data_IF_900026127254
#
_entry.id   IF_900026127254
#
_cell.length_a   1.000
_cell.length_b   1.000
_cell.length_c   1.000
_cell.angle_alpha   90.00
_cell.angle_beta   90.00
_cell.angle_gamma   90.00
#
_symmetry.space_group_name_H-M   'P 1'
#
loop_
_entity.id
_entity.type
_entity.pdbx_description
1 polymer ?
#
# COMPACT_ATOMS: atom_id res chain seq x y z
N UNK A 1 19.37 -13.43 -10.54
CA UNK A 1 18.60 -13.88 -9.09
C UNK A 1 17.24 -14.50 -9.47
N UNK A 2 16.81 -15.14 -9.24
CA UNK A 2 15.13 -15.79 -9.10
C UNK A 2 14.38 -15.05 -7.88
N UNK A 3 13.66 -14.80 -8.04
CA UNK A 3 12.84 -14.13 -7.22
C UNK A 3 11.88 -14.77 -6.75
N UNK A 4 11.56 -15.17 -5.47
CA UNK A 4 10.32 -15.65 -4.93
C UNK A 4 9.09 -15.25 -5.00
N UNK A 5 8.13 -16.47 -5.11
CA UNK A 5 6.66 -16.04 -5.78
C UNK A 5 5.97 -15.88 -4.64
N UNK A 6 5.50 -14.82 -4.63
CA UNK A 6 4.54 -15.00 -3.39
C UNK A 6 3.09 -15.15 -3.32
N UNK A 7 2.73 -16.07 -2.66
CA UNK A 7 1.39 -17.01 -2.65
C UNK A 7 0.59 -15.89 -2.31
N UNK A 8 -0.59 -15.63 -2.94
CA UNK A 8 -2.24 -14.87 -2.57
C UNK A 8 -2.12 -15.29 -1.30
N UNK A 9 -2.22 -16.37 -0.39
CA UNK A 9 -2.41 -16.18 0.56
C UNK A 9 -1.63 -16.07 1.94
N UNK A 10 -0.30 -16.04 1.70
CA UNK A 10 0.97 -15.10 2.23
C UNK A 10 0.41 -13.50 2.42
N UNK A 11 0.26 -12.99 1.12
CA UNK A 11 -0.62 -11.91 0.94
C UNK A 11 -1.43 -11.37 1.75
N UNK A 12 -2.61 -12.39 1.77
CA UNK A 12 -4.05 -11.99 2.35
C UNK A 12 -3.54 -11.85 3.85
N UNK A 13 -2.43 -12.63 4.52
CA UNK A 13 -2.10 -13.31 5.75
C UNK A 13 -1.41 -11.70 6.11
N UNK A 14 -0.63 -11.31 5.30
CA UNK A 14 0.21 -10.10 5.37
C UNK A 14 -0.97 -9.03 5.73
N UNK A 15 -1.97 -8.72 4.86
CA UNK A 15 -2.34 -7.67 4.77
C UNK A 15 -3.80 -7.48 6.02
N UNK A 16 -4.00 -8.36 6.47
CA UNK A 16 -5.09 -9.15 7.56
C UNK A 16 -4.47 -8.62 8.73
N UNK A 17 -3.06 -8.59 9.08
CA UNK A 17 -2.23 -7.92 10.06
C UNK A 17 -2.34 -6.44 9.98
N UNK A 18 -2.77 -5.53 9.39
CA UNK A 18 -2.62 -4.03 8.53
C UNK A 18 -4.09 -3.35 9.82
N UNK A 19 -3.53 -2.72 10.33
CA UNK A 19 -4.68 -2.25 11.57
C UNK A 19 -5.34 -1.27 10.60
N UNK A 20 -6.96 -0.89 10.46
CA UNK A 20 -7.56 -0.48 10.24
C UNK A 20 -8.02 1.00 10.77
N UNK A 21 -8.09 2.05 9.82
CA UNK A 21 -8.23 3.38 10.78
C UNK A 21 -9.68 3.29 12.21
N UNK A 22 -9.19 3.47 12.92
CA UNK A 22 -10.11 3.31 14.48
C UNK A 22 -11.50 4.29 14.05
N UNK A 23 -11.45 5.25 13.09
CA UNK A 23 -12.02 6.54 13.32
C UNK A 23 -12.57 7.09 12.16
N UNK A 24 -12.94 6.02 10.99
CA UNK A 24 -13.02 6.51 9.64
C UNK A 24 -14.10 7.85 9.34
N UNK A 25 -13.49 8.70 8.40
CA UNK A 25 -14.46 9.97 7.87
C UNK A 25 -14.73 9.70 6.78
N UNK A 26 -16.35 9.48 6.51
CA UNK A 26 -17.04 9.18 5.23
C UNK A 26 -16.51 10.48 4.61
N UNK A 27 -16.79 11.50 4.80
CA UNK A 27 -16.31 12.56 3.77
C UNK A 27 -14.91 12.82 3.29
N UNK A 28 -13.78 12.08 3.60
CA UNK A 28 -13.08 11.70 3.29
C UNK A 28 -12.77 10.32 2.00
N UNK A 29 -13.63 9.48 2.28
CA UNK A 29 -13.41 8.32 1.50
C UNK A 29 -12.81 7.32 2.46
N UNK A 30 -12.42 7.26 3.63
CA UNK A 30 -12.01 6.38 4.52
C UNK A 30 -12.51 5.31 4.43
N UNK A 31 -12.50 4.25 3.74
CA UNK A 31 -12.82 2.85 3.55
C UNK A 31 -12.00 1.67 4.03
N UNK A 32 -12.20 0.91 4.62
CA UNK A 32 -11.41 -0.03 4.62
C UNK A 32 -11.50 -1.33 3.59
N UNK A 33 -10.63 -1.32 2.85
CA UNK A 33 -10.80 -2.61 2.11
C UNK A 33 -10.42 -3.60 2.48
N UNK A 34 -11.14 -4.79 2.64
CA UNK A 34 -11.02 -6.04 3.17
C UNK A 34 -9.39 -6.50 2.76
N UNK A 35 -8.85 -7.45 3.64
CA UNK A 35 -7.72 -7.88 3.34
C UNK A 35 -7.72 -8.79 2.17
N UNK A 36 -8.97 -9.96 1.76
CA UNK A 36 -9.07 -10.32 0.50
C UNK A 36 -9.06 -9.63 -0.72
N UNK A 37 -10.05 -8.73 -0.61
CA UNK A 37 -10.05 -7.84 -1.98
C UNK A 37 -8.60 -7.26 -2.47
N UNK A 38 -7.94 -6.51 -1.38
CA UNK A 38 -7.02 -6.00 -1.57
C UNK A 38 -5.76 -6.56 -1.80
N UNK A 39 -5.54 -8.21 -1.63
CA UNK A 39 -5.07 -8.93 -2.06
C UNK A 39 -5.24 -9.50 -3.65
N UNK A 40 -6.70 -9.64 -3.49
CA UNK A 40 -6.93 -10.01 -5.02
C UNK A 40 -6.55 -9.37 -6.14
N UNK A 41 -6.37 -7.78 -6.03
CA UNK A 41 -6.35 -6.56 -6.72
C UNK A 41 -4.97 -6.56 -7.01
N UNK A 42 -3.88 -6.50 -5.51
CA UNK A 42 -2.45 -6.45 -5.59
C UNK A 42 -2.17 -7.56 -6.60
N UNK A 43 -2.73 -8.68 -6.76
CA UNK A 43 -1.76 -10.28 -6.69
C UNK A 43 -2.31 -9.83 -8.26
N UNK A 44 -3.74 -9.31 -8.96
CA UNK A 44 -3.50 -9.09 -10.33
C UNK A 44 -2.42 -8.12 -11.06
N UNK A 45 -2.33 -7.08 -10.43
CA UNK A 45 -1.71 -5.87 -10.31
C UNK A 45 0.23 -7.10 -10.58
N UNK A 46 0.35 -7.55 -9.64
CA UNK A 46 1.60 -8.27 -9.43
C UNK A 46 2.13 -9.20 -10.73
N UNK A 47 1.14 -10.36 -10.75
CA UNK A 47 1.23 -11.20 -11.67
C UNK A 47 0.55 -11.31 -13.13
N UNK A 48 -0.35 -10.80 -12.96
CA UNK A 48 -1.43 -10.80 -14.72
C UNK A 48 -0.74 -9.75 -15.43
N UNK A 49 -0.29 -8.34 -14.51
CA UNK A 49 0.12 -7.23 -15.34
C UNK A 49 1.59 -6.85 -15.46
N UNK A 50 2.22 -7.48 -14.52
CA UNK A 50 3.74 -7.06 -14.11
C UNK A 50 3.65 -5.72 -13.45
N UNK A 51 2.58 -4.58 -12.85
CA UNK A 51 2.89 -3.98 -12.78
C UNK A 51 3.71 -3.63 -11.02
N UNK A 52 3.73 -4.15 -10.23
CA UNK A 52 4.42 -4.51 -8.87
C UNK A 52 5.73 -4.54 -9.06
N UNK A 53 6.29 -5.82 -9.20
CA UNK A 53 7.46 -5.88 -8.85
C UNK A 53 8.78 -5.24 -9.47
N UNK A 54 9.71 -4.83 -8.87
CA UNK A 54 10.74 -3.69 -9.22
C UNK A 54 10.20 -2.18 -9.93
N UNK A 55 8.87 -1.68 -9.79
CA UNK A 55 8.38 -0.90 -10.14
C UNK A 55 8.22 0.80 -9.10
N UNK A 56 8.07 1.56 -9.83
CA UNK A 56 8.05 2.22 -8.69
C UNK A 56 6.51 2.81 -8.59
N UNK A 57 5.93 2.66 -7.58
CA UNK A 57 4.66 2.63 -7.11
C UNK A 57 4.11 3.72 -6.26
N UNK A 58 2.94 4.20 -6.81
CA UNK A 58 2.21 5.81 -5.97
C UNK A 58 0.74 5.08 -5.40
N UNK A 59 0.82 5.32 -4.17
CA UNK A 59 -0.78 5.18 -3.70
C UNK A 59 -1.61 5.93 -3.56
N UNK A 60 -1.94 6.91 -3.92
CA UNK A 60 -3.12 8.34 -3.61
C UNK A 60 -4.29 7.64 -2.92
N UNK A 61 -3.74 8.00 -1.45
CA UNK A 61 -5.36 8.10 -0.38
C UNK A 61 -5.03 6.61 0.24
N UNK A 62 -3.68 6.33 0.25
CA UNK A 62 -3.01 4.89 1.12
C UNK A 62 -3.62 4.67 2.25
N UNK A 63 -5.12 5.65 3.15
CA UNK A 63 -4.93 5.70 4.48
C UNK A 63 -3.92 4.50 5.61
N UNK A 64 -4.43 3.42 6.13
CA UNK A 64 -3.91 2.79 7.20
C UNK A 64 -2.30 1.60 6.41
N UNK A 65 -1.86 1.57 4.73
CA UNK A 65 -1.49 1.39 4.35
C UNK A 65 -1.47 -0.09 3.09
N UNK A 66 -2.76 -0.62 3.19
CA UNK A 66 -3.00 -2.07 3.02
C UNK A 66 -2.08 -2.26 1.67
N UNK A 67 -2.64 -1.19 0.70
CA UNK A 67 -2.23 -1.59 -1.12
C UNK A 67 -0.84 -1.30 -1.05
N UNK A 68 -0.49 0.33 -0.20
CA UNK A 68 1.20 0.53 -0.07
C UNK A 68 2.08 -0.81 0.57
N UNK A 69 1.87 -1.48 1.77
CA UNK A 69 2.77 -2.24 2.20
C UNK A 69 2.30 -3.83 1.23
N UNK A 70 1.14 -4.04 0.86
CA UNK A 70 0.85 -5.00 -0.14
C UNK A 70 2.18 -5.17 -1.42
N UNK A 71 2.40 -3.80 -1.55
CA UNK A 71 3.01 -3.33 -3.06
C UNK A 71 4.68 -4.03 -2.43
N UNK A 72 4.98 -2.98 -2.03
CA UNK A 72 6.15 -3.21 -0.95
C UNK A 72 6.77 -4.93 -0.43
N UNK A 73 5.45 -5.58 -0.34
CA UNK A 73 5.57 -6.85 0.41
C UNK A 73 6.02 -8.20 -1.36
N UNK A 74 5.34 -7.33 -2.78
CA UNK A 74 5.46 -8.09 -3.30
C UNK A 74 6.45 -7.58 -4.63
N UNK A 75 7.67 -7.06 -3.25
CA UNK A 75 8.86 -6.31 -4.02
C UNK A 75 8.99 -4.85 -5.34
N UNK A 76 8.05 -4.33 -5.11
CA UNK A 76 7.74 -2.88 -5.24
C UNK A 76 9.54 -2.15 -5.41
N UNK A 77 9.71 -1.78 -6.12
CA UNK A 77 11.56 -1.09 -5.93
C UNK A 77 11.19 0.27 -4.79
N UNK A 78 10.36 0.93 -5.24
CA UNK A 78 10.12 1.86 -4.16
C UNK A 78 8.32 2.31 -3.82
N UNK A 79 7.64 2.48 -2.47
CA UNK A 79 6.42 2.74 -2.47
C UNK A 79 6.37 4.36 -2.39
N UNK A 80 5.09 4.71 -2.83
CA UNK A 80 5.20 6.35 -1.84
C UNK A 80 3.54 6.22 -1.68
N UNK A 81 3.21 6.43 -0.36
CA UNK A 81 1.98 6.41 -0.02
C UNK A 81 1.63 7.58 0.27
N UNK A 82 0.37 7.95 0.03
CA UNK A 82 -0.03 9.60 0.14
C UNK A 82 -1.85 9.58 0.84
N UNK A 83 -1.70 10.49 1.63
CA UNK A 83 -3.41 10.33 2.07
C UNK A 83 -3.40 12.18 2.74
N UNK A 84 -4.32 12.52 2.66
CA UNK A 84 -4.80 13.87 3.64
C UNK A 84 -4.57 14.31 4.35
N UNK A 85 -5.20 12.52 5.39
CA UNK A 85 -4.98 12.51 6.66
C UNK A 85 -4.26 12.00 7.39
N UNK A 86 -3.56 12.84 8.26
CA UNK A 86 -2.13 12.71 8.88
C UNK A 86 -2.48 11.70 9.89
N UNK A 87 -3.33 11.21 10.65
CA UNK A 87 -3.89 10.52 11.47
C UNK A 87 -3.98 8.86 10.87
N UNK A 88 -4.52 8.35 9.73
CA UNK A 88 -4.02 8.11 8.68
C UNK A 88 -2.58 7.20 8.47
N UNK A 89 -1.85 8.08 8.01
CA UNK A 89 -0.59 8.25 7.78
C UNK A 89 0.19 7.87 8.53
N UNK A 90 0.54 8.31 9.92
CA UNK A 90 0.60 8.11 10.95
C UNK A 90 0.30 5.98 11.66
N UNK A 91 -0.41 5.86 11.18
CA UNK A 91 -0.61 4.75 11.43
C UNK A 91 -0.23 3.54 10.57
N UNK A 92 -0.36 4.05 9.73
CA UNK A 92 0.32 3.75 8.42
C UNK A 92 1.62 3.22 8.24
N UNK A 93 2.47 4.39 9.11
CA UNK A 93 3.85 4.46 9.18
C UNK A 93 3.94 3.14 10.53
N UNK A 94 3.19 3.10 11.20
CA UNK A 94 3.20 2.31 12.70
C UNK A 94 3.07 0.54 11.66
N UNK A 95 2.41 0.31 11.12
CA UNK A 95 2.09 -0.58 10.55
C UNK A 95 3.25 -1.56 9.84
N UNK A 96 3.57 -0.05 9.15
CA UNK A 96 4.88 -0.46 8.27
C UNK A 96 6.17 -0.82 9.08
N UNK A 97 6.74 0.06 9.97
CA UNK A 97 7.08 -0.98 10.73
C UNK A 97 7.42 -2.34 11.54
N UNK A 98 5.69 -2.07 12.27
CA UNK A 98 5.18 -3.54 12.70
C UNK A 98 5.62 -4.63 11.96
N UNK A 99 5.42 -4.86 10.65
CA UNK A 99 5.60 -5.49 9.16
C UNK A 99 6.84 -5.47 8.97
N UNK A 100 8.29 -5.17 9.44
CA UNK A 100 9.46 -4.42 9.18
C UNK A 100 9.29 -4.55 7.25
N UNK A 101 8.76 -3.72 7.04
CA UNK A 101 8.42 -3.10 5.79
C UNK A 101 8.95 -1.29 5.68
N UNK A 102 9.42 -0.71 6.76
CA UNK A 102 9.18 0.33 6.79
C UNK A 102 10.21 1.12 5.71
N UNK A 103 11.38 0.66 5.25
CA UNK A 103 12.00 1.16 4.51
C UNK A 103 12.02 1.14 2.71
N UNK A 104 10.47 0.22 2.59
CA UNK A 104 10.52 0.31 1.44
C UNK A 104 9.14 1.36 1.36
N UNK A 105 8.92 2.07 1.98
CA UNK A 105 7.79 2.78 1.95
C UNK A 105 8.04 3.94 2.41
N UNK A 106 7.37 5.09 1.59
CA UNK A 106 7.90 6.49 2.08
C UNK A 106 6.23 7.14 2.25
N UNK A 107 6.32 7.66 3.26
CA UNK A 107 4.48 7.70 3.83
C UNK A 107 4.64 9.39 3.72
N UNK A 108 3.64 9.84 3.05
CA UNK A 108 3.71 11.35 2.53
C UNK A 108 1.86 11.75 3.24
N UNK A 109 1.84 13.20 4.62
CA UNK A 109 0.14 13.33 4.52
C UNK A 109 0.49 14.75 4.09
N UNK A 110 -0.34 14.81 3.13
CA UNK A 110 -0.66 15.82 1.88
C UNK A 110 -2.09 15.75 1.05
N UNK A 111 -2.22 16.51 -0.07
CA UNK A 111 -3.24 16.94 -0.11
C UNK A 111 -2.10 15.87 -2.03
N UNK A 112 -3.37 15.10 -2.80
CA UNK A 112 -2.89 14.73 -3.46
C UNK A 112 -2.57 14.79 -5.27
N UNK A 113 -3.13 16.29 -4.99
CA UNK A 113 -3.12 17.25 -5.57
C UNK A 113 -1.62 18.20 -5.88
N UNK A 114 -0.79 17.99 -5.19
CA UNK A 114 0.54 18.71 -4.81
C UNK A 114 1.64 17.11 -5.24
N UNK A 115 1.17 16.14 -5.38
CA UNK A 115 1.86 15.21 -5.61
C UNK A 115 2.83 15.37 -6.97
N UNK A 116 4.37 15.09 -7.03
CA UNK A 116 4.70 15.39 -8.57
C UNK A 116 5.68 14.23 -8.41
N UNK A 117 5.87 13.99 -9.70
CA UNK A 117 6.60 12.96 -10.26
C UNK A 117 6.28 12.04 -11.18
N UNK A 118 6.97 11.18 -11.19
CA UNK A 118 6.92 10.27 -12.62
C UNK A 118 7.01 8.22 -11.51
N UNK A 119 5.76 7.71 -11.38
CA UNK A 119 5.62 6.19 -10.97
C UNK A 119 4.79 5.56 -12.36
N UNK A 120 5.44 4.38 -11.91
CA UNK A 120 5.33 3.04 -13.35
C UNK A 120 4.00 2.70 -12.85
N UNK A 121 3.21 2.83 -11.67
CA UNK A 121 2.22 2.55 -10.93
C UNK A 121 1.42 2.92 -10.20
N UNK A 122 0.03 3.30 -10.40
CA UNK A 122 -0.72 4.19 -9.30
C UNK A 122 -1.57 3.16 -8.50
N UNK A 123 -1.61 3.27 -7.62
CA UNK A 123 -2.94 2.35 -6.90
C UNK A 123 -4.05 3.46 -6.23
N UNK A 124 -4.99 3.19 -6.10
CA UNK A 124 -6.25 4.16 -5.25
C UNK A 124 -7.20 3.29 -5.25
#
# INVERSE_FOLDING_TARGET
>A
MQKRLVRKLELEMLLSQIEPHPSPTPSLEQYTIPAEVAATMLYIAAYANDDIADKTVLDLGCGTGRLSLGAAFLNAEQVVGVDIDKSAVRLAFKNSVRLNLRERVQWIAADIDVVQGSFDTVLQ
#
